data_IF_889992697907
#
_entry.id   IF_889992697907
#
_cell.length_a   1.000
_cell.length_b   1.000
_cell.length_c   1.000
_cell.angle_alpha   90.00
_cell.angle_beta   90.00
_cell.angle_gamma   90.00
#
_symmetry.space_group_name_H-M   'P 1'
#
loop_
_entity.id
_entity.type
_entity.pdbx_description
1 polymer ?
#
# COMPACT_ATOMS: atom_id res chain seq x y z
N UNK A 1 13.86 27.60 32.63
CA UNK A 1 14.84 27.73 33.23
C UNK A 1 16.17 27.44 31.92
N UNK A 2 16.87 28.61 32.21
CA UNK A 2 17.96 29.10 31.67
C UNK A 2 18.93 27.95 31.27
N UNK A 3 19.38 26.90 30.23
CA UNK A 3 19.94 26.07 30.29
C UNK A 3 21.27 27.05 30.19
N UNK A 4 22.39 26.83 31.28
CA UNK A 4 23.24 27.48 31.54
C UNK A 4 24.57 27.33 30.45
N UNK A 5 25.12 27.73 29.46
CA UNK A 5 26.00 27.39 28.13
C UNK A 5 27.42 26.60 29.15
N UNK A 6 27.71 25.73 28.76
CA UNK A 6 28.57 24.67 29.77
C UNK A 6 30.44 24.75 28.49
N UNK A 7 30.89 25.73 28.39
CA UNK A 7 32.54 26.04 27.59
C UNK A 7 32.77 24.21 28.35
N UNK A 8 33.35 24.27 26.74
CA UNK A 8 34.61 22.95 26.67
C UNK A 8 36.10 23.78 26.69
N UNK A 9 36.12 25.20 26.87
CA UNK A 9 37.37 25.79 27.03
C UNK A 9 37.90 25.41 28.33
N UNK A 10 39.22 25.37 28.45
CA UNK A 10 39.77 25.72 29.75
C UNK A 10 39.84 27.16 30.45
N UNK A 11 39.83 26.87 31.59
CA UNK A 11 38.98 27.98 32.56
C UNK A 11 40.82 29.69 32.00
N UNK A 12 41.38 29.24 31.25
CA UNK A 12 42.42 30.34 30.88
C UNK A 12 41.80 31.00 29.63
N UNK A 13 40.49 30.35 28.59
CA UNK A 13 40.39 30.88 27.71
C UNK A 13 39.73 32.82 27.82
N UNK A 14 39.81 33.13 26.80
CA UNK A 14 39.55 34.49 26.30
C UNK A 14 38.00 35.04 26.38
N UNK A 15 37.74 36.08 27.09
CA UNK A 15 36.32 36.30 26.86
C UNK A 15 35.54 36.33 24.69
N UNK A 16 36.94 36.97 23.70
CA UNK A 16 36.22 36.21 22.47
C UNK A 16 36.15 34.78 22.13
N UNK A 17 37.14 34.08 22.54
CA UNK A 17 37.45 32.52 22.55
C UNK A 17 36.06 32.07 22.77
N UNK A 18 35.72 32.35 24.17
CA UNK A 18 34.20 31.93 24.83
C UNK A 18 33.23 32.71 23.51
N UNK A 19 32.76 33.61 23.41
CA UNK A 19 31.58 34.33 22.88
C UNK A 19 31.82 33.05 21.60
N UNK A 20 33.24 32.72 20.63
CA UNK A 20 32.81 32.07 20.25
C UNK A 20 32.31 30.79 20.01
N UNK A 21 32.95 30.25 20.86
CA UNK A 21 32.47 28.95 21.08
C UNK A 21 30.85 28.69 21.37
N UNK A 22 29.85 29.45 22.14
CA UNK A 22 28.98 29.77 22.21
C UNK A 22 27.89 29.95 21.03
N UNK A 23 28.65 30.87 20.52
CA UNK A 23 27.75 31.22 18.57
C UNK A 23 27.75 29.41 18.32
N UNK A 24 28.93 29.31 18.27
CA UNK A 24 29.38 27.65 17.40
C UNK A 24 28.23 26.78 18.00
N UNK A 25 28.39 26.77 19.30
CA UNK A 25 27.61 25.82 19.89
C UNK A 25 26.21 25.68 19.54
N UNK A 26 25.54 27.03 20.02
CA UNK A 26 24.13 27.07 19.79
C UNK A 26 23.47 26.74 18.62
N UNK A 27 24.67 27.15 17.58
CA UNK A 27 24.02 27.09 16.23
C UNK A 27 23.79 25.25 16.04
N UNK A 28 25.09 24.55 16.13
CA UNK A 28 25.06 23.31 16.41
C UNK A 28 23.41 22.48 17.32
N UNK A 29 23.65 23.02 18.34
CA UNK A 29 22.24 22.27 19.48
C UNK A 29 20.96 23.08 18.76
N UNK A 30 21.12 23.84 17.81
CA UNK A 30 20.29 23.99 16.93
C UNK A 30 19.28 23.00 16.17
N UNK A 31 20.28 22.23 15.64
CA UNK A 31 19.99 21.13 14.48
C UNK A 31 19.42 19.71 15.46
N UNK A 32 18.25 19.26 15.06
CA UNK A 32 17.48 18.49 15.58
C UNK A 32 18.50 17.41 15.23
N UNK A 33 19.64 16.58 15.58
CA UNK A 33 19.88 15.85 15.86
C UNK A 33 19.14 14.12 15.54
N UNK A 34 17.80 14.05 16.01
CA UNK A 34 17.10 13.16 16.13
C UNK A 34 15.80 13.04 14.94
N UNK A 35 16.28 14.09 13.80
CA UNK A 35 15.31 14.36 12.82
C UNK A 35 15.73 13.09 11.84
N UNK A 36 17.02 12.23 11.83
CA UNK A 36 17.68 10.85 11.20
C UNK A 36 16.34 10.32 11.63
N UNK A 37 16.37 9.63 12.84
CA UNK A 37 15.09 9.07 13.44
C UNK A 37 13.98 9.11 13.38
N UNK A 38 13.58 10.68 13.48
CA UNK A 38 12.09 10.83 13.10
C UNK A 38 11.52 10.54 11.92
N UNK A 39 12.76 10.71 10.54
CA UNK A 39 11.90 10.26 8.99
C UNK A 39 12.05 8.68 8.83
N UNK A 40 12.73 7.80 9.57
CA UNK A 40 12.59 6.56 9.49
C UNK A 40 11.13 6.10 9.99
N UNK A 41 10.56 6.73 11.11
CA UNK A 41 9.43 6.27 11.95
C UNK A 41 7.77 7.24 10.85
N UNK A 42 7.24 5.91 10.58
CA UNK A 42 5.64 6.03 10.30
C UNK A 42 4.79 7.32 10.96
N UNK A 43 5.52 7.11 12.36
CA UNK A 43 4.41 7.92 13.07
C UNK A 43 4.83 9.31 13.04
N UNK A 44 6.37 9.40 13.33
CA UNK A 44 7.12 11.31 13.85
C UNK A 44 7.33 11.61 12.74
N UNK A 45 7.46 10.73 11.16
CA UNK A 45 8.21 11.30 10.26
C UNK A 45 7.25 12.72 9.81
N UNK A 46 7.85 13.50 9.11
CA UNK A 46 7.14 14.76 8.51
C UNK A 46 6.62 14.67 7.27
N UNK A 47 5.27 15.44 7.09
CA UNK A 47 4.37 14.85 5.73
C UNK A 47 4.92 14.55 4.36
N UNK A 48 5.87 15.54 4.05
CA UNK A 48 6.47 15.76 2.64
C UNK A 48 7.49 14.59 2.83
N UNK A 49 7.84 14.10 3.64
CA UNK A 49 8.63 12.93 3.24
C UNK A 49 8.12 11.37 3.42
N UNK A 50 7.00 11.07 3.90
CA UNK A 50 5.91 9.92 3.86
C UNK A 50 6.26 9.20 2.10
N UNK A 51 6.47 10.18 1.39
CA UNK A 51 6.34 9.26 0.23
C UNK A 51 7.65 8.30 -0.26
N UNK A 52 8.86 9.23 0.52
CA UNK A 52 10.17 8.53 0.31
C UNK A 52 10.23 7.95 1.29
N UNK A 53 9.61 7.35 2.38
CA UNK A 53 9.39 6.80 3.24
C UNK A 53 8.69 5.33 2.71
N UNK A 54 7.28 5.53 1.85
CA UNK A 54 6.88 4.85 1.30
C UNK A 54 7.45 3.45 -0.04
N UNK A 55 8.71 4.70 -0.35
CA UNK A 55 9.39 3.90 -1.38
C UNK A 55 10.30 2.91 -0.71
N UNK A 56 11.11 3.49 0.40
CA UNK A 56 12.08 2.87 1.10
C UNK A 56 11.13 1.44 1.77
N UNK A 57 10.26 1.32 2.43
CA UNK A 57 9.40 0.42 2.66
C UNK A 57 9.10 -0.83 1.53
N UNK A 58 9.05 -0.10 0.33
CA UNK A 58 8.37 -1.00 -1.02
C UNK A 58 7.31 -1.25 -1.44
N UNK A 59 6.35 -0.22 -0.67
CA UNK A 59 5.05 0.06 -0.37
C UNK A 59 4.75 -0.10 -2.05
N UNK A 60 3.44 -1.02 -2.06
CA UNK A 60 3.03 -1.51 -3.80
C UNK A 60 2.19 0.00 -4.61
N UNK A 61 1.23 0.45 -3.73
CA UNK A 61 0.16 1.32 -3.72
C UNK A 61 0.68 2.62 -2.98
N UNK A 62 0.61 3.64 -3.73
CA UNK A 62 0.29 5.29 -2.94
C UNK A 62 -0.02 6.01 -3.57
N UNK A 63 -0.54 6.50 -2.94
CA UNK A 63 -1.50 8.10 -3.79
C UNK A 63 -1.23 9.21 -2.67
N UNK A 64 -1.06 10.29 -3.42
CA UNK A 64 -0.86 11.29 -2.49
C UNK A 64 -1.70 12.52 -2.30
N UNK A 65 -3.03 12.03 -2.81
CA UNK A 65 -4.42 12.53 -1.81
C UNK A 65 -4.99 11.91 -1.19
N UNK A 66 -4.51 11.16 -0.82
CA UNK A 66 -4.86 10.25 0.67
C UNK A 66 -4.61 11.25 1.93
N UNK A 67 -5.42 10.70 2.65
CA UNK A 67 -5.27 11.83 4.19
C UNK A 67 -3.90 11.41 4.73
N UNK A 68 -3.55 12.24 5.75
CA UNK A 68 -2.31 11.56 6.53
C UNK A 68 -2.22 10.52 7.46
N UNK A 69 -3.25 10.14 8.34
CA UNK A 69 -3.30 8.89 9.16
C UNK A 69 -3.19 7.85 8.21
N UNK A 70 -4.13 7.71 7.00
CA UNK A 70 -4.32 6.67 5.52
C UNK A 70 -2.72 6.41 5.42
N UNK A 71 -2.06 7.35 5.03
CA UNK A 71 -0.60 7.45 4.57
C UNK A 71 0.45 6.50 5.94
N UNK A 72 0.44 7.38 6.77
CA UNK A 72 0.65 6.45 8.15
C UNK A 72 -0.05 5.45 8.45
N UNK A 73 -0.51 4.90 8.20
CA UNK A 73 -1.48 3.82 8.69
C UNK A 73 -0.99 2.52 7.44
N UNK A 74 -0.72 2.88 6.14
CA UNK A 74 -0.30 1.47 5.11
C UNK A 74 1.55 1.85 5.24
N UNK A 75 2.18 2.90 5.81
CA UNK A 75 3.35 2.37 6.34
C UNK A 75 4.18 1.74 7.73
N UNK A 76 2.72 1.68 8.30
CA UNK A 76 2.59 1.04 9.64
C UNK A 76 2.34 -0.86 8.87
N UNK A 77 1.46 -0.70 8.38
CA UNK A 77 1.57 -2.26 7.40
C UNK A 77 2.28 -2.92 6.75
N UNK A 78 3.06 -2.26 5.90
CA UNK A 78 3.82 -2.37 4.95
C UNK A 78 5.02 -3.16 5.69
N UNK A 79 5.27 -3.46 6.76
CA UNK A 79 6.27 -4.33 7.47
C UNK A 79 5.31 -5.59 7.41
N UNK A 80 4.27 -5.90 7.87
CA UNK A 80 3.22 -7.21 8.05
C UNK A 80 3.07 -7.96 6.62
N UNK A 81 2.76 -6.74 5.49
CA UNK A 81 2.28 -7.72 4.14
C UNK A 81 3.62 -8.01 3.92
N UNK A 82 4.96 -7.47 3.90
CA UNK A 82 6.42 -8.34 3.43
C UNK A 82 6.37 -9.55 4.43
N UNK A 83 6.57 -9.52 5.51
CA UNK A 83 7.01 -10.58 5.86
C UNK A 83 6.07 -11.94 6.43
N UNK A 84 4.56 -11.23 5.67
CA UNK A 84 3.40 -12.29 6.02
C UNK A 84 3.25 -12.42 4.36
N UNK A 85 3.95 -12.12 3.36
CA UNK A 85 3.51 -12.52 1.64
C UNK A 85 3.01 -14.22 1.63
N UNK A 86 2.15 -14.21 0.75
CA UNK A 86 1.57 -15.52 0.59
C UNK A 86 0.60 -16.18 1.44
N UNK A 87 0.13 -15.37 2.52
CA UNK A 87 -1.14 -15.31 3.25
C UNK A 87 -2.28 -14.74 3.04
N UNK A 88 -3.48 -15.21 2.86
CA UNK A 88 -4.82 -14.46 3.00
C UNK A 88 -4.81 -13.58 3.86
N UNK A 89 -3.92 -13.32 4.74
CA UNK A 89 -3.80 -11.85 5.64
C UNK A 89 -3.13 -10.74 5.71
N UNK A 90 -2.13 -11.19 4.65
CA UNK A 90 -1.16 -10.51 4.05
C UNK A 90 -2.16 -10.02 2.43
N UNK A 91 -2.45 -10.19 1.89
CA UNK A 91 -3.59 -9.91 0.76
C UNK A 91 -4.55 -9.37 0.95
N UNK A 92 -5.31 -9.75 2.22
CA UNK A 92 -6.62 -8.17 3.05
C UNK A 92 -5.76 -7.17 3.53
N UNK A 93 -4.50 -7.42 3.83
CA UNK A 93 -4.20 -6.19 3.89
C UNK A 93 -3.65 -5.39 3.50
N UNK A 94 -3.22 -5.67 2.21
CA UNK A 94 -2.57 -4.88 0.62
C UNK A 94 -3.77 -4.55 0.19
N UNK A 95 -4.66 -5.30 0.17
CA UNK A 95 -6.18 -4.52 -0.31
C UNK A 95 -6.95 -4.04 0.32
N UNK A 96 -6.94 -3.47 1.75
CA UNK A 96 -7.12 -2.87 2.61
C UNK A 96 -6.36 -1.30 2.00
N UNK A 97 -5.03 -0.92 1.51
CA UNK A 97 -4.72 0.05 1.28
C UNK A 97 -5.81 0.74 0.15
N UNK A 98 -6.59 -0.12 -0.71
CA UNK A 98 -7.69 0.60 -1.98
C UNK A 98 -8.78 0.49 -1.05
N UNK A 99 -8.97 0.60 0.25
CA UNK A 99 -9.95 1.22 1.26
C UNK A 99 -11.42 0.82 0.46
N UNK A 100 -11.22 -0.99 0.11
CA UNK A 100 -12.81 -1.70 0.03
C UNK A 100 -12.84 -2.70 0.54
N UNK A 101 -13.94 -3.31 1.75
CA UNK A 101 -13.68 -4.24 2.16
C UNK A 101 -13.20 -5.26 1.18
N UNK A 102 -13.05 -6.22 1.34
CA UNK A 102 -12.37 -7.49 0.98
C UNK A 102 -12.55 -8.88 1.74
N UNK A 103 -12.73 -10.07 1.05
CA UNK A 103 -13.00 -11.36 1.67
C UNK A 103 -12.34 -12.32 0.52
N UNK A 104 -11.78 -13.28 1.08
CA UNK A 104 -10.76 -14.53 0.35
C UNK A 104 -12.05 -15.47 0.52
N UNK A 105 -11.75 -16.18 -0.63
CA UNK A 105 -12.87 -17.29 -0.23
C UNK A 105 -11.98 -18.28 -1.47
N UNK A 106 -11.56 -19.74 -0.76
CA UNK A 106 -10.86 -20.36 -1.35
C UNK A 106 -11.78 -21.93 -1.99
N UNK A 107 -10.85 -22.20 -3.12
CA UNK A 107 -11.87 -23.15 -3.64
C UNK A 107 -12.96 -24.00 -3.27
N UNK A 108 -12.23 -24.51 -1.52
CA UNK A 108 -12.93 -25.54 -0.96
C UNK A 108 -13.82 -25.08 -0.50
N UNK A 109 -13.96 -23.47 -0.06
CA UNK A 109 -14.66 -23.36 0.68
C UNK A 109 -16.33 -22.77 -0.37
N UNK A 110 -16.57 -22.65 -1.54
CA UNK A 110 -17.61 -22.67 -2.52
C UNK A 110 -18.15 -24.36 -2.81
N UNK A 111 -19.13 -24.05 -2.83
CA UNK A 111 -20.24 -25.28 -3.08
C UNK A 111 -20.94 -24.92 -4.50
N UNK A 112 -20.39 -25.48 -5.64
CA UNK A 112 -19.42 -26.85 -5.68
C UNK A 112 -18.73 -26.21 -5.63
N UNK A 113 -17.24 -26.93 -5.34
CA UNK A 113 -15.83 -27.13 -5.17
C UNK A 113 -15.28 -26.39 -6.63
N UNK A 114 -14.54 -25.89 -6.83
CA UNK A 114 -13.86 -24.72 -7.89
C UNK A 114 -12.45 -26.02 -7.85
N UNK A 115 -11.98 -25.58 -8.95
CA UNK A 115 -10.28 -25.94 -9.69
C UNK A 115 -9.82 -25.85 -8.23
N UNK A 116 -8.65 -27.05 -7.62
CA UNK A 116 -8.49 -27.13 -6.67
C UNK A 116 -6.83 -26.25 -6.83
N UNK A 117 -6.44 -25.54 -5.77
CA UNK A 117 -5.57 -24.54 -5.80
C UNK A 117 -5.67 -23.25 -6.64
N UNK A 118 -7.06 -23.28 -6.58
CA UNK A 118 -7.59 -21.58 -6.81
C UNK A 118 -8.32 -20.89 -5.35
N UNK A 119 -8.08 -19.57 -5.64
CA UNK A 119 -8.90 -18.81 -4.48
C UNK A 119 -9.71 -17.65 -5.37
N UNK A 120 -11.04 -16.87 -5.01
CA UNK A 120 -11.37 -15.83 -5.37
C UNK A 120 -11.33 -14.52 -4.26
N UNK A 121 -11.09 -13.26 -4.87
CA UNK A 121 -11.28 -12.54 -3.98
C UNK A 121 -12.57 -11.74 -4.44
N UNK A 122 -13.70 -11.27 -2.83
CA UNK A 122 -14.86 -10.93 -3.09
C UNK A 122 -14.59 -9.51 -3.05
N UNK A 123 -15.14 -8.56 -3.45
CA UNK A 123 -14.84 -7.04 -3.21
C UNK A 123 -16.19 -6.17 -2.89
N UNK A 124 -16.47 -6.04 -1.47
CA UNK A 124 -17.42 -5.24 -1.72
C UNK A 124 -17.71 -3.62 -1.30
N UNK A 125 -18.32 -3.09 -3.00
CA UNK A 125 -18.23 -1.75 -3.26
C UNK A 125 -19.79 -1.36 -3.15
N UNK A 126 -19.70 0.31 -2.83
CA UNK A 126 -21.20 0.81 -2.82
C UNK A 126 -21.42 1.59 -4.13
N UNK A 127 -20.38 1.67 -4.86
CA UNK A 127 -20.21 2.43 -6.11
C UNK A 127 -19.90 1.37 -7.50
N UNK A 128 -20.35 1.51 -9.06
CA UNK A 128 -19.95 0.66 -9.53
C UNK A 128 -18.05 0.36 -9.67
N UNK A 129 -17.65 -0.33 -9.99
CA UNK A 129 -15.53 -0.85 -10.25
C UNK A 129 -15.62 -0.62 -11.64
N UNK A 130 -14.90 0.57 -11.66
CA UNK A 130 -13.58 1.20 -13.00
C UNK A 130 -12.89 -0.49 -13.19
N UNK A 131 -12.53 -0.30 -14.58
CA UNK A 131 -11.20 -0.83 -14.83
C UNK A 131 -9.86 -0.71 -14.00
N UNK A 132 -10.26 0.72 -13.80
CA UNK A 132 -8.34 1.11 -13.05
C UNK A 132 -8.24 0.75 -12.06
N UNK A 133 -9.67 0.45 -11.18
CA UNK A 133 -9.87 -0.52 -9.78
C UNK A 133 -9.19 -1.81 -10.30
N UNK A 134 -10.25 -2.47 -11.04
CA UNK A 134 -9.79 -3.98 -11.26
C UNK A 134 -7.90 -4.08 -11.72
N UNK A 135 -7.76 -3.34 -12.43
CA UNK A 135 -6.21 -3.52 -12.87
C UNK A 135 -5.28 -3.35 -11.32
N UNK A 136 -5.82 -2.78 -10.47
CA UNK A 136 -5.26 -2.19 -9.06
C UNK A 136 -5.12 -3.31 -7.81
N UNK A 137 -6.34 -3.80 -7.85
CA UNK A 137 -6.36 -5.23 -7.02
C UNK A 137 -6.06 -6.27 -7.66
N UNK A 138 -5.98 -6.57 -8.72
CA UNK A 138 -5.27 -7.68 -9.64
C UNK A 138 -3.72 -7.45 -9.66
N UNK A 139 -3.48 -6.30 -9.61
CA UNK A 139 -1.63 -6.29 -9.45
C UNK A 139 -1.56 -6.42 -8.01
N UNK A 140 -2.08 -6.04 -6.94
CA UNK A 140 -2.23 -6.19 -5.36
C UNK A 140 -2.14 -7.25 -5.14
N UNK A 141 -3.09 -8.28 -4.96
CA UNK A 141 -3.57 -9.62 -4.93
C UNK A 141 -2.04 -10.61 -5.57
N UNK A 142 -1.98 -10.16 -6.87
CA UNK A 142 -0.73 -10.79 -7.62
C UNK A 142 0.82 -10.44 -6.59
N UNK A 143 0.76 -9.87 -6.42
CA UNK A 143 2.21 -9.25 -5.51
C UNK A 143 1.82 -9.88 -4.31
N UNK A 144 0.64 -9.81 -3.53
CA UNK A 144 0.85 -10.33 -2.10
C UNK A 144 0.58 -11.71 -2.15
N UNK A 145 0.07 -12.62 -3.19
CA UNK A 145 -0.35 -13.93 -2.87
C UNK A 145 1.05 -14.77 -2.67
N UNK A 146 0.69 -15.90 -2.82
CA UNK A 146 1.66 -17.24 -2.88
C UNK A 146 1.58 -17.44 -4.09
N UNK A 147 2.73 -18.49 -4.51
CA UNK A 147 3.07 -18.44 -6.37
C UNK A 147 2.26 -20.15 -6.40
N UNK A 148 2.05 -20.83 -5.37
CA UNK A 148 1.08 -21.62 -5.25
C UNK A 148 -0.37 -21.70 -5.80
N UNK A 149 -0.90 -20.28 -5.29
CA UNK A 149 -2.66 -20.64 -5.36
C UNK A 149 -2.51 -19.68 -6.74
N UNK A 150 -3.64 -19.99 -7.30
CA UNK A 150 -4.41 -19.01 -8.42
C UNK A 150 -5.00 -18.07 -8.87
N UNK A 151 -5.12 -17.13 -8.57
CA UNK A 151 -6.64 -15.79 -8.31
C UNK A 151 -7.25 -16.31 -9.40
N UNK A 152 -8.59 -16.85 -9.34
CA UNK A 152 -9.66 -17.19 -10.66
C UNK A 152 -10.32 -16.51 -10.41
N UNK A 153 -11.09 -15.61 -10.09
CA UNK A 153 -12.05 -14.69 -10.25
C UNK A 153 -11.78 -13.35 -9.00
N UNK A 154 -12.25 -11.89 -9.45
CA UNK A 154 -12.79 -10.98 -8.92
C UNK A 154 -14.04 -10.51 -8.65
N UNK A 155 -14.82 -11.20 -7.66
CA UNK A 155 -16.34 -10.71 -7.95
C UNK A 155 -16.43 -9.61 -7.08
N UNK A 156 -16.99 -8.90 -7.76
CA UNK A 156 -17.58 -7.79 -7.58
C UNK A 156 -18.91 -7.55 -6.62
N UNK A 157 -19.21 -7.41 -5.17
CA UNK A 157 -20.40 -7.36 -4.39
C UNK A 157 -20.57 -5.87 -4.31
N UNK A 158 -21.87 -5.55 -5.23
CA UNK A 158 -22.31 -3.98 -5.10
C UNK A 158 -23.58 -4.21 -4.81
N UNK A 159 -24.40 -3.30 -3.94
CA UNK A 159 -25.56 -3.48 -3.24
C UNK A 159 -26.15 -2.03 -4.04
N UNK A 160 -26.69 -2.34 -5.37
CA UNK A 160 -26.87 -1.05 -6.14
C UNK A 160 -28.47 -1.53 -5.75
N UNK A 161 -28.96 -0.41 -4.97
CA UNK A 161 -30.36 -0.60 -4.47
C UNK A 161 -31.46 -0.18 -5.49
N UNK A 162 -32.80 -0.80 -4.99
CA UNK A 162 -34.03 -1.09 -5.99
C UNK A 162 -34.12 -0.84 -7.12
N UNK A 163 -33.81 1.02 -7.35
CA UNK A 163 -33.82 1.97 -8.22
C UNK A 163 -32.86 1.92 -9.27
N UNK A 164 -32.24 0.99 -9.78
CA UNK A 164 -30.83 1.35 -10.18
C UNK A 164 -31.19 0.38 -11.76
N UNK A 165 -30.39 1.31 -12.88
CA UNK A 165 -30.02 0.66 -13.88
C UNK A 165 -28.57 0.04 -14.47
N UNK A 166 -29.10 -0.89 -14.83
CA UNK A 166 -27.61 -1.36 -15.42
C UNK A 166 -27.49 -1.64 -16.53
N UNK A 167 -26.43 -1.56 -17.25
CA UNK A 167 -26.56 -1.74 -18.30
C UNK A 167 -25.64 -2.77 -18.96
N UNK A 168 -25.59 -3.98 -19.79
CA UNK A 168 -24.91 -4.58 -20.16
C UNK A 168 -24.43 -4.75 -21.81
N UNK A 169 -23.41 -4.50 -22.62
CA UNK A 169 -23.06 -4.64 -23.94
C UNK A 169 -22.53 -5.76 -23.52
N UNK A 170 -22.73 -6.69 -25.05
CA UNK A 170 -21.54 -8.08 -25.45
C UNK A 170 -21.75 -8.05 -26.86
N UNK A 171 -20.61 -8.51 -27.45
CA UNK A 171 -20.46 -9.01 -29.06
C UNK A 171 -19.93 -10.26 -28.71
N UNK A 172 -20.94 -10.80 -29.89
CA UNK A 172 -20.43 -12.64 -29.78
C UNK A 172 -19.72 -12.54 -31.20
N UNK A 173 -18.64 -12.77 -31.78
CA UNK A 173 -17.93 -13.19 -32.63
C UNK A 173 -18.22 -14.63 -32.55
N UNK A 174 -18.33 -15.34 -33.70
CA UNK A 174 -18.69 -16.65 -34.33
C UNK A 174 -17.90 -16.90 -35.58
N UNK A 175 -16.49 -17.43 -35.70
CA UNK A 175 -15.53 -18.17 -37.13
C UNK A 175 -16.41 -19.41 -37.63
N UNK A 176 -17.00 -19.12 -38.22
CA UNK A 176 -17.11 -20.67 -38.95
C UNK A 176 -15.81 -21.05 -40.27
N UNK A 177 -14.79 -22.23 -39.83
CA UNK A 177 -14.35 -22.83 -41.14
C UNK A 177 -15.06 -23.89 -41.85
N UNK A 178 -15.24 -23.69 -43.27
CA UNK A 178 -15.59 -24.76 -44.10
C UNK A 178 -14.70 -25.10 -44.56
N UNK A 179 -13.81 -26.70 -44.25
CA UNK A 179 -12.97 -27.52 -45.24
C UNK A 179 -13.38 -27.96 -46.42
N UNK A 180 -13.57 -27.61 -47.66
CA UNK A 180 -14.35 -28.50 -48.76
C UNK A 180 -12.64 -29.14 -49.57
N UNK A 181 -13.21 -30.68 -48.98
CA UNK A 181 -12.22 -31.14 -49.59
C UNK A 181 -12.49 -31.42 -51.53
N UNK A 182 -11.09 -31.64 -52.13
CA UNK A 182 -11.16 -31.70 -53.38
C UNK A 182 -11.64 -33.16 -53.56
N UNK A 183 -12.69 -33.77 -53.96
CA UNK A 183 -12.96 -35.45 -54.49
C UNK A 183 -11.70 -35.95 -55.52
N UNK A 184 -11.72 -37.14 -55.20
CA UNK A 184 -10.76 -37.89 -56.13
C UNK A 184 -10.88 -37.54 -57.39
#
# INVERSE_FOLDING_TARGET
MTETFRSLLPPSAVRPERSQEQATTESILTLDADMVRKVKNPDTCPLHLLPWLAWEFAVDFWQDDWSEERKRQILRDAAYVHQHRGTAGAVLRALSAVGVPAAIKEWWQDSPRKKPYTFRVELFLREGADSVLYSRVRTLVIKAKNLRSGLSTIDVNTNIGKDSQFYVGGAVTAHIDVVIEAGE
#
